data_IF_269436486540
#
_entry.id   IF_269436486540
#
_cell.length_a   1.000
_cell.length_b   1.000
_cell.length_c   1.000
_cell.angle_alpha   90.00
_cell.angle_beta   90.00
_cell.angle_gamma   90.00
#
_symmetry.space_group_name_H-M   'P 1'
#
loop_
_entity.id
_entity.type
_entity.pdbx_description
1 polymer ?
#
# COMPACT_ATOMS: atom_id res chain seq x y z
N UNK A 1 -67.50 44.16 -77.73
CA UNK A 1 -66.14 44.72 -76.92
C UNK A 1 -66.08 44.78 -75.90
N UNK A 2 -65.12 44.26 -75.19
CA UNK A 2 -64.81 44.19 -73.71
C UNK A 2 -63.14 45.42 -73.67
N UNK A 3 -63.52 46.17 -72.81
CA UNK A 3 -62.41 47.16 -72.04
C UNK A 3 -61.50 46.42 -71.63
N UNK A 4 -60.35 46.65 -72.02
CA UNK A 4 -58.85 46.70 -70.48
C UNK A 4 -58.63 47.30 -69.80
N UNK A 5 -58.64 47.11 -68.76
CA UNK A 5 -58.18 47.61 -67.68
C UNK A 5 -56.51 47.61 -67.64
N UNK A 6 -55.40 48.60 -67.41
CA UNK A 6 -54.36 48.14 -66.88
C UNK A 6 -54.43 47.91 -65.60
N UNK A 7 -52.71 46.74 -65.56
CA UNK A 7 -52.20 46.20 -64.41
C UNK A 7 -51.07 47.25 -63.96
N UNK A 8 -51.35 47.39 -62.83
CA UNK A 8 -50.48 48.33 -61.21
C UNK A 8 -49.27 47.29 -60.98
N UNK A 9 -48.16 47.39 -61.85
CA UNK A 9 -47.05 46.56 -61.14
C UNK A 9 -46.61 47.37 -59.64
N UNK A 10 -46.84 46.59 -58.48
CA UNK A 10 -46.43 46.83 -57.24
C UNK A 10 -44.43 46.62 -57.45
N UNK A 11 -43.68 47.34 -56.62
CA UNK A 11 -42.43 47.01 -57.10
C UNK A 11 -42.27 46.44 -55.46
N UNK A 12 -42.54 45.60 -54.91
CA UNK A 12 -41.87 44.99 -53.45
C UNK A 12 -39.90 44.97 -53.35
N UNK A 13 -39.90 46.34 -52.81
CA UNK A 13 -38.10 46.40 -52.37
C UNK A 13 -37.97 44.71 -51.08
N UNK A 14 -37.03 44.01 -51.34
CA UNK A 14 -36.83 43.25 -50.28
C UNK A 14 -35.50 44.02 -49.92
N UNK A 15 -35.65 44.16 -48.29
CA UNK A 15 -34.31 44.99 -48.05
C UNK A 15 -33.62 43.84 -47.43
N UNK A 16 -32.31 43.53 -47.74
CA UNK A 16 -31.25 42.42 -47.63
C UNK A 16 -31.14 42.53 -45.72
N UNK A 17 -31.40 42.01 -44.84
CA UNK A 17 -30.75 41.59 -43.65
C UNK A 17 -29.66 40.72 -43.90
N UNK A 18 -28.84 42.06 -43.74
CA UNK A 18 -26.76 41.05 -44.18
C UNK A 18 -27.00 41.10 -41.93
N UNK A 19 -26.49 39.01 -41.89
CA UNK A 19 -26.28 39.09 -39.94
C UNK A 19 -25.78 39.46 -40.02
N UNK A 20 -25.16 40.03 -39.28
CA UNK A 20 -23.75 40.67 -38.33
C UNK A 20 -23.46 39.65 -37.13
N UNK A 21 -22.43 38.61 -37.88
CA UNK A 21 -22.01 37.71 -37.12
C UNK A 21 -21.73 37.84 -36.03
N UNK A 22 -21.84 37.84 -34.84
CA UNK A 22 -21.44 38.41 -33.26
C UNK A 22 -20.45 37.54 -32.84
N UNK A 23 -19.03 38.85 -32.74
CA UNK A 23 -17.87 37.83 -32.30
C UNK A 23 -18.08 36.57 -31.36
N UNK A 24 -17.73 35.18 -31.98
CA UNK A 24 -18.16 33.98 -31.16
C UNK A 24 -16.77 34.68 -30.22
N UNK A 25 -17.07 34.77 -28.76
CA UNK A 25 -16.68 34.83 -27.58
C UNK A 25 -15.44 33.33 -27.61
N UNK A 26 -13.92 33.08 -27.91
CA UNK A 26 -13.07 32.75 -28.06
C UNK A 26 -13.34 31.90 -26.55
N UNK A 27 -13.44 30.82 -25.94
CA UNK A 27 -13.72 30.01 -25.02
C UNK A 27 -12.38 29.88 -24.54
N UNK A 28 -12.11 30.63 -23.12
CA UNK A 28 -10.97 30.97 -22.49
C UNK A 28 -10.94 29.52 -21.43
N UNK A 29 -9.14 29.12 -22.24
CA UNK A 29 -8.87 27.44 -22.37
C UNK A 29 -8.93 27.33 -20.59
N UNK A 30 -9.50 26.34 -20.14
CA UNK A 30 -9.60 26.10 -18.55
C UNK A 30 -8.77 25.96 -17.97
N UNK A 31 -8.42 26.55 -16.91
CA UNK A 31 -6.91 26.72 -16.20
C UNK A 31 -6.55 24.89 -15.99
N UNK A 32 -5.29 25.35 -16.02
CA UNK A 32 -4.61 23.82 -15.46
C UNK A 32 -3.25 24.09 -15.01
N UNK A 33 -2.93 22.81 -13.97
CA UNK A 33 -2.00 22.64 -12.77
C UNK A 33 -0.66 23.36 -13.87
N UNK A 34 0.37 23.41 -13.23
CA UNK A 34 1.95 23.46 -13.76
C UNK A 34 2.91 23.17 -12.69
N UNK A 35 3.16 21.91 -12.06
CA UNK A 35 3.88 21.48 -11.72
C UNK A 35 5.52 22.00 -12.01
N UNK A 36 6.12 22.39 -11.13
CA UNK A 36 7.98 22.88 -11.36
C UNK A 36 8.46 22.51 -9.98
N UNK A 37 9.44 22.11 -9.89
CA UNK A 37 10.79 22.17 -9.19
C UNK A 37 11.89 23.26 -9.12
N UNK A 38 11.28 24.00 -7.59
CA UNK A 38 11.96 25.10 -7.80
C UNK A 38 13.21 25.33 -7.24
N UNK A 39 13.75 24.21 -5.81
CA UNK A 39 14.48 24.62 -4.94
C UNK A 39 14.89 22.82 -4.89
N UNK A 40 16.21 22.84 -4.26
CA UNK A 40 16.43 21.24 -3.98
C UNK A 40 17.84 21.12 -3.54
N UNK A 41 18.45 20.38 -2.68
CA UNK A 41 19.61 20.30 -2.56
C UNK A 41 19.68 18.11 -2.34
N UNK A 42 21.11 17.69 -2.09
CA UNK A 42 21.45 16.51 -1.71
C UNK A 42 22.78 16.61 -1.18
N UNK A 43 22.82 15.31 -0.03
CA UNK A 43 23.47 15.11 0.56
C UNK A 43 24.46 13.98 0.51
N UNK A 44 25.35 13.59 0.60
CA UNK A 44 25.83 11.91 0.56
C UNK A 44 26.74 11.57 1.87
N UNK A 45 26.52 10.27 2.58
CA UNK A 45 26.89 9.58 3.45
C UNK A 45 27.10 8.24 3.40
N UNK A 46 28.59 7.84 2.85
CA UNK A 46 28.91 6.69 2.52
C UNK A 46 28.40 6.00 0.91
N UNK A 47 27.25 5.42 0.78
CA UNK A 47 26.66 5.03 -0.39
C UNK A 47 25.48 5.76 -0.17
N UNK A 48 24.81 6.13 1.00
CA UNK A 48 23.16 7.11 1.17
C UNK A 48 23.46 8.47 0.87
N UNK A 49 22.60 8.36 -0.21
CA UNK A 49 22.10 10.05 -0.82
C UNK A 49 20.98 10.31 -0.48
N UNK A 50 20.76 11.48 0.64
CA UNK A 50 19.58 12.29 1.31
C UNK A 50 19.67 13.51 0.42
N UNK A 51 18.36 13.74 0.35
CA UNK A 51 18.15 15.20 -0.31
C UNK A 51 16.41 15.68 0.06
N UNK A 52 16.47 17.08 -0.67
CA UNK A 52 15.05 17.25 -0.33
C UNK A 52 15.23 18.54 -1.88
N UNK A 53 13.43 18.34 -2.51
CA UNK A 53 12.87 19.77 -3.08
C UNK A 53 11.76 20.54 -3.25
N UNK A 54 11.55 21.40 -3.37
CA UNK A 54 10.28 21.83 -3.13
C UNK A 54 9.61 21.91 -4.67
N UNK A 55 8.12 21.53 -4.73
CA UNK A 55 7.41 21.37 -6.03
C UNK A 55 6.64 22.32 -5.65
N UNK A 56 6.08 23.08 -6.91
CA UNK A 56 5.41 24.50 -6.58
C UNK A 56 4.21 24.33 -7.94
N UNK A 57 3.38 24.38 -7.55
CA UNK A 57 2.02 24.80 -8.33
C UNK A 57 1.84 25.85 -9.38
N UNK A 58 2.81 26.33 -10.45
CA UNK A 58 2.52 27.63 -11.04
C UNK A 58 0.94 27.72 -11.90
N UNK A 59 0.38 26.38 -11.80
CA UNK A 59 -0.95 26.86 -12.57
C UNK A 59 -1.94 27.69 -11.98
N UNK A 60 -3.28 27.60 -13.12
CA UNK A 60 -4.59 28.57 -12.10
C UNK A 60 -5.78 26.65 -11.57
N UNK A 61 -4.98 25.53 -11.47
CA UNK A 61 -5.40 24.54 -10.69
C UNK A 61 -4.85 23.86 -9.63
N UNK A 62 -5.87 23.34 -8.98
CA UNK A 62 -5.41 22.28 -8.05
C UNK A 62 -4.63 21.33 -9.22
N UNK A 63 -3.41 20.83 -8.64
CA UNK A 63 -2.60 19.43 -9.26
C UNK A 63 -3.09 18.10 -7.84
N UNK A 64 -4.06 17.48 -8.17
CA UNK A 64 -3.99 16.21 -7.09
C UNK A 64 -2.96 15.43 -7.10
N UNK A 65 -2.81 14.72 -6.16
CA UNK A 65 -1.11 13.67 -5.43
C UNK A 65 -0.97 13.17 -6.80
N UNK A 66 0.63 13.03 -6.70
CA UNK A 66 0.86 12.51 -7.52
C UNK A 66 2.40 12.32 -7.24
N UNK A 67 2.89 11.48 -8.05
CA UNK A 67 4.62 10.63 -7.42
C UNK A 67 6.11 11.68 -8.15
N UNK A 68 6.79 11.45 -7.63
CA UNK A 68 8.09 12.70 -8.40
C UNK A 68 9.03 11.42 -8.49
N UNK A 69 9.45 11.08 -9.68
CA UNK A 69 10.69 10.17 -9.72
C UNK A 69 12.17 11.07 -8.94
N UNK A 70 12.59 9.81 -8.64
CA UNK A 70 14.28 10.40 -8.29
C UNK A 70 14.89 9.59 -8.90
N UNK A 71 16.15 10.01 -9.58
CA UNK A 71 16.84 9.95 -10.53
C UNK A 71 18.85 9.77 -10.39
N UNK A 72 19.56 9.11 -10.71
CA UNK A 72 20.60 8.87 -10.51
C UNK A 72 21.17 8.40 -11.74
N UNK A 73 21.86 9.54 -12.32
CA UNK A 73 22.15 9.49 -13.50
C UNK A 73 21.67 8.82 -14.73
N UNK A 74 20.38 10.02 -14.61
CA UNK A 74 19.09 9.62 -15.81
C UNK A 74 18.27 8.50 -15.19
N UNK A 75 18.72 7.44 -14.44
CA UNK A 75 18.22 6.54 -14.09
C UNK A 75 17.27 6.52 -13.26
N UNK A 76 15.81 5.82 -13.11
CA UNK A 76 15.14 6.11 -12.20
C UNK A 76 15.48 4.91 -11.06
N UNK A 77 16.22 5.42 -9.39
CA UNK A 77 16.29 5.04 -8.68
C UNK A 77 15.00 4.72 -7.66
N UNK A 78 14.36 5.75 -7.65
CA UNK A 78 13.25 5.91 -6.66
C UNK A 78 11.91 6.60 -6.88
N UNK A 79 10.66 6.12 -6.66
CA UNK A 79 9.28 7.26 -6.54
C UNK A 79 8.66 7.62 -5.10
N UNK A 80 8.94 8.75 -4.87
CA UNK A 80 8.33 9.60 -3.53
C UNK A 80 7.01 10.09 -4.11
N UNK A 81 6.22 10.13 -3.01
CA UNK A 81 5.34 10.70 -3.42
C UNK A 81 4.85 12.31 -2.96
N UNK A 82 4.23 12.84 -3.75
CA UNK A 82 3.70 14.47 -3.83
C UNK A 82 2.36 14.77 -3.58
N UNK A 83 2.31 15.38 -2.21
CA UNK A 83 0.64 15.33 -1.97
C UNK A 83 0.22 16.35 -2.81
N UNK A 84 -1.12 16.38 -2.99
CA UNK A 84 -1.37 17.29 -3.79
C UNK A 84 -1.25 19.08 -3.48
N UNK A 85 -1.17 19.82 -3.98
CA UNK A 85 -0.52 21.22 -4.28
C UNK A 85 -1.78 22.07 -5.17
N UNK A 86 -2.24 22.52 -4.32
CA UNK A 86 -3.37 24.28 -4.76
C UNK A 86 -2.14 25.43 -5.64
N UNK A 87 -3.21 26.20 -6.15
CA UNK A 87 -2.68 26.98 -7.48
C UNK A 87 -1.55 28.06 -5.99
N UNK A 88 -0.52 28.71 -6.69
CA UNK A 88 0.86 28.88 -5.95
C UNK A 88 1.25 28.37 -5.01
N UNK A 89 0.42 27.93 -4.28
CA UNK A 89 1.46 26.66 -2.92
C UNK A 89 3.06 25.73 -3.45
N UNK A 90 3.33 25.31 -2.43
CA UNK A 90 4.56 24.66 -2.38
C UNK A 90 4.33 23.75 -1.56
N UNK A 91 5.41 22.35 -1.93
CA UNK A 91 5.19 21.50 -0.92
C UNK A 91 6.79 20.85 -1.02
N UNK A 92 7.42 20.75 0.47
CA UNK A 92 8.95 20.35 0.28
C UNK A 92 8.79 18.67 0.33
N UNK A 93 9.71 18.15 -0.30
CA UNK A 93 9.67 16.68 -0.42
C UNK A 93 10.98 16.19 -0.35
N UNK A 94 10.81 15.22 0.71
CA UNK A 94 12.34 14.72 1.29
C UNK A 94 12.17 13.07 0.60
N UNK A 95 14.08 12.67 -0.02
CA UNK A 95 14.27 11.42 -0.07
C UNK A 95 15.12 11.12 0.47
N UNK A 96 15.43 9.51 0.05
CA UNK A 96 16.61 8.87 0.66
C UNK A 96 16.79 8.01 -0.53
N UNK A 97 18.30 7.46 -1.29
CA UNK A 97 18.16 6.93 -2.17
C UNK A 97 19.81 5.84 -1.67
N UNK A 98 20.11 4.71 -2.20
CA UNK A 98 21.41 4.69 -2.43
C UNK A 98 22.53 4.63 -4.04
N UNK A 99 23.26 4.71 -3.93
CA UNK A 99 24.16 5.17 -5.15
C UNK A 99 25.76 3.83 -4.80
N UNK A 100 25.86 3.48 -5.68
CA UNK A 100 27.42 2.35 -5.66
C UNK A 100 28.42 3.64 -5.59
N UNK A 101 29.13 3.19 -5.52
CA UNK A 101 30.88 4.09 -5.47
C UNK A 101 30.96 5.09 -6.39
N UNK A 102 30.89 6.48 -6.54
CA UNK A 102 31.65 7.41 -7.50
C UNK A 102 30.92 8.72 -7.56
N UNK A 103 30.84 9.17 -8.85
CA UNK A 103 30.16 10.62 -8.68
C UNK A 103 29.16 10.29 -9.57
N UNK A 104 27.67 10.74 -8.96
CA UNK A 104 26.35 10.80 -9.23
C UNK A 104 25.68 11.88 -10.13
N UNK A 105 25.13 12.08 -10.74
CA UNK A 105 24.00 13.11 -10.86
C UNK A 105 22.42 12.72 -10.54
N UNK A 106 22.28 13.60 -9.65
CA UNK A 106 20.68 13.23 -8.77
C UNK A 106 20.02 14.39 -9.62
N UNK A 107 18.76 14.03 -9.97
CA UNK A 107 17.60 14.47 -10.60
C UNK A 107 16.11 14.73 -10.41
N UNK A 108 15.01 14.88 -10.16
CA UNK A 108 13.80 14.56 -9.51
C UNK A 108 12.81 15.11 -10.76
N UNK A 109 12.17 14.57 -11.34
CA UNK A 109 10.82 14.78 -12.00
C UNK A 109 9.48 14.62 -11.08
N UNK A 110 8.69 15.56 -10.96
CA UNK A 110 7.82 15.47 -10.49
C UNK A 110 6.31 14.87 -11.76
N UNK A 111 5.06 14.54 -10.88
CA UNK A 111 4.33 13.90 -11.93
C UNK A 111 5.00 13.03 -13.38
N UNK A 112 5.65 12.14 -12.68
CA UNK A 112 6.35 10.98 -13.43
C UNK A 112 5.29 10.17 -13.91
N UNK A 113 4.35 9.89 -13.90
CA UNK A 113 3.34 9.03 -14.71
C UNK A 113 2.27 9.81 -15.96
N UNK A 114 2.50 11.20 -16.00
CA UNK A 114 1.56 12.42 -16.74
C UNK A 114 0.54 12.21 -16.61
N UNK A 115 0.06 11.89 -15.17
CA UNK A 115 -0.94 11.54 -15.08
C UNK A 115 -1.74 13.18 -14.81
N UNK A 116 -1.16 14.38 -14.43
CA UNK A 116 -1.61 15.35 -14.67
C UNK A 116 -1.33 16.09 -15.86
N UNK A 117 -2.71 16.38 -16.41
CA UNK A 117 -2.63 17.55 -17.81
C UNK A 117 -2.30 18.78 -17.67
N UNK A 118 -0.89 19.04 -17.22
CA UNK A 118 -0.08 20.24 -16.95
C UNK A 118 -0.28 21.49 -18.44
N UNK A 119 0.10 22.85 -17.37
CA UNK A 119 0.23 23.57 -18.45
C UNK A 119 1.44 23.48 -19.20
N UNK A 120 2.22 23.01 -18.70
CA UNK A 120 3.63 23.00 -19.26
C UNK A 120 4.46 21.42 -18.63
N UNK A 121 4.55 20.45 -19.61
CA UNK A 121 4.77 19.09 -19.18
C UNK A 121 6.66 19.12 -19.35
N UNK A 122 6.89 19.83 -20.01
CA UNK A 122 8.32 20.12 -19.82
C UNK A 122 9.33 20.80 -18.76
N UNK A 123 8.57 21.09 -17.72
CA UNK A 123 9.29 22.06 -16.86
C UNK A 123 9.57 21.10 -15.33
N UNK A 124 9.26 19.89 -15.02
CA UNK A 124 8.30 18.87 -13.94
C UNK A 124 9.62 18.52 -13.49
N UNK A 125 11.06 18.51 -14.46
CA UNK A 125 12.18 18.24 -13.85
C UNK A 125 13.60 18.78 -13.51
N UNK A 126 14.17 18.71 -12.36
CA UNK A 126 15.44 19.37 -11.88
C UNK A 126 16.46 18.69 -11.53
N UNK A 127 17.96 19.08 -11.79
CA UNK A 127 18.82 18.44 -11.76
C UNK A 127 19.20 19.17 -10.04
N UNK A 128 19.68 18.47 -8.94
CA UNK A 128 19.04 18.92 -7.60
C UNK A 128 20.93 18.70 -7.04
N UNK A 129 21.81 18.47 -7.61
CA UNK A 129 23.09 18.55 -7.61
C UNK A 129 24.11 16.63 -8.51
N UNK A 130 25.53 16.89 -8.00
CA UNK A 130 26.44 15.70 -8.18
C UNK A 130 26.63 15.78 -6.96
N UNK A 131 26.76 14.15 -6.39
CA UNK A 131 27.11 13.95 -5.39
C UNK A 131 28.50 12.52 -5.49
N UNK A 132 29.48 12.86 -4.70
CA UNK A 132 30.25 11.72 -5.00
C UNK A 132 30.62 11.22 -3.53
N UNK A 133 29.82 9.05 -3.48
CA UNK A 133 29.63 8.05 -3.10
C UNK A 133 30.80 7.67 -2.54
N UNK A 134 31.48 6.84 -1.41
CA UNK A 134 32.42 6.35 -1.14
C UNK A 134 31.56 4.55 -1.38
N UNK A 135 32.24 3.78 -2.17
CA UNK A 135 31.69 1.96 -2.09
C UNK A 135 32.47 2.15 -0.75
N UNK A 136 31.14 1.85 0.05
CA UNK A 136 31.28 0.93 1.54
C UNK A 136 30.78 -0.55 0.82
N UNK A 137 31.46 -1.49 1.05
CA UNK A 137 31.14 -3.11 0.99
C UNK A 137 30.48 -3.05 2.27
N UNK A 138 29.24 -2.46 2.50
CA UNK A 138 28.13 -2.63 3.32
C UNK A 138 27.36 -3.65 2.24
N UNK A 139 27.02 -5.27 3.25
CA UNK A 139 25.59 -5.84 2.54
C UNK A 139 24.71 -5.05 1.96
N UNK A 140 24.44 -4.95 1.02
CA UNK A 140 23.32 -4.62 0.22
C UNK A 140 22.13 -4.58 0.89
N UNK A 141 21.12 -3.91 2.15
CA UNK A 141 20.20 -4.08 2.49
C UNK A 141 19.63 -4.43 1.95
N UNK A 142 18.57 -5.42 1.27
CA UNK A 142 17.48 -5.50 0.37
C UNK A 142 16.17 -5.01 0.28
N UNK A 143 15.85 -3.63 1.64
CA UNK A 143 15.13 -3.09 1.37
C UNK A 143 15.57 -1.76 0.67
N UNK A 144 16.67 -1.26 -0.03
CA UNK A 144 16.72 -0.06 -0.35
C UNK A 144 16.61 -0.10 -1.72
N UNK A 145 16.25 -1.60 -2.58
CA UNK A 145 16.37 -1.71 -4.18
C UNK A 145 14.22 -1.56 -4.39
N UNK A 146 13.66 -1.80 -3.02
CA UNK A 146 12.07 -1.95 -3.36
C UNK A 146 11.35 -0.85 -3.90
N UNK A 147 10.92 -1.10 -4.46
CA UNK A 147 9.63 0.03 -5.42
C UNK A 147 8.29 0.02 -4.57
N UNK A 148 7.97 1.22 -3.84
CA UNK A 148 6.14 1.35 -3.51
C UNK A 148 5.25 0.80 -4.49
N UNK A 149 4.33 -0.17 -3.86
CA UNK A 149 3.10 -0.65 -4.80
C UNK A 149 4.03 -2.19 -5.03
N UNK A 150 5.23 -2.50 -5.41
CA UNK A 150 5.53 -4.15 -5.89
C UNK A 150 5.93 -4.74 -4.58
N UNK A 151 5.85 -6.06 -5.01
CA UNK A 151 6.42 -7.49 -3.91
C UNK A 151 7.52 -8.05 -4.36
N UNK A 152 8.17 -8.19 -3.04
CA UNK A 152 9.56 -8.00 -3.23
C UNK A 152 10.27 -8.75 -2.21
N UNK A 153 11.42 -9.95 -2.42
CA UNK A 153 11.63 -11.04 -1.38
C UNK A 153 12.94 -10.60 -0.65
N UNK A 154 12.78 -10.69 0.89
CA UNK A 154 13.75 -10.82 1.47
C UNK A 154 13.98 -12.12 2.10
N UNK A 155 15.90 -11.63 2.06
CA UNK A 155 16.63 -12.67 2.85
C UNK A 155 16.53 -13.68 2.04
N UNK A 156 17.45 -15.46 1.98
CA UNK A 156 17.49 -16.55 1.56
C UNK A 156 16.70 -17.71 2.52
N UNK A 157 16.55 -18.70 0.98
CA UNK A 157 15.69 -20.05 2.13
C UNK A 157 17.07 -20.48 3.77
N UNK A 158 16.56 -20.74 4.51
CA UNK A 158 15.06 -20.79 4.88
C UNK A 158 14.71 -19.16 5.59
N UNK A 159 15.61 -18.35 5.72
CA UNK A 159 15.11 -16.77 6.48
C UNK A 159 14.58 -16.24 5.47
N UNK A 160 13.87 -16.45 4.48
CA UNK A 160 13.15 -15.66 3.22
C UNK A 160 11.78 -15.39 3.71
N UNK A 161 11.23 -13.64 3.76
CA UNK A 161 10.01 -13.37 3.57
C UNK A 161 9.82 -12.47 2.39
N UNK A 162 8.53 -12.86 1.83
CA UNK A 162 7.91 -11.58 1.39
C UNK A 162 7.12 -10.49 1.61
N UNK A 163 7.49 -9.29 1.05
CA UNK A 163 7.17 -8.00 1.44
C UNK A 163 6.45 -6.71 0.49
N UNK A 164 5.56 -6.29 1.03
CA UNK A 164 4.16 -5.25 0.21
C UNK A 164 4.77 -4.36 0.84
N UNK A 165 5.47 -2.86 -0.16
CA UNK A 165 5.22 -1.59 0.76
C UNK A 165 4.08 -0.75 0.42
N UNK A 166 3.11 0.16 0.86
CA UNK A 166 1.83 0.55 -0.25
C UNK A 166 3.21 1.76 -0.79
N UNK A 167 2.72 2.14 -1.33
CA UNK A 167 2.91 3.90 -2.23
C UNK A 167 2.65 5.21 -1.19
N UNK A 168 2.12 4.72 -0.17
CA UNK A 168 2.37 5.75 0.76
C UNK A 168 3.18 5.83 1.80
N UNK A 169 3.95 4.58 1.84
CA UNK A 169 4.72 4.67 2.97
C UNK A 169 5.46 5.61 3.20
N UNK A 170 5.70 6.59 4.34
CA UNK A 170 6.75 7.39 4.63
C UNK A 170 8.36 6.62 4.74
N UNK A 171 8.50 7.05 3.65
CA UNK A 171 10.25 6.68 3.24
C UNK A 171 11.34 7.34 4.15
N UNK A 172 11.05 8.41 4.90
CA UNK A 172 11.74 8.92 5.95
C UNK A 172 11.96 8.30 7.27
N UNK A 173 11.28 7.13 7.15
CA UNK A 173 11.24 6.48 8.39
C UNK A 173 10.66 7.06 9.39
N UNK A 174 9.86 8.72 9.43
CA UNK A 174 9.57 9.34 10.90
C UNK A 174 7.74 8.84 11.11
N UNK A 175 7.55 8.73 10.28
CA UNK A 175 6.03 8.09 10.53
C UNK A 175 5.85 6.28 10.92
N UNK A 176 5.30 6.23 12.12
CA UNK A 176 5.34 4.90 12.58
C UNK A 176 4.05 4.09 11.37
N UNK A 177 4.42 3.21 10.98
CA UNK A 177 3.41 2.53 10.15
C UNK A 177 2.74 1.31 10.54
N UNK A 178 1.92 0.71 9.92
CA UNK A 178 1.09 -0.34 10.78
C UNK A 178 2.10 -1.58 9.64
N UNK A 179 1.47 -3.15 10.28
CA UNK A 179 1.60 -3.90 9.48
C UNK A 179 0.81 -5.00 9.42
N UNK A 180 0.45 -5.95 8.44
CA UNK A 180 0.20 -7.06 8.19
C UNK A 180 0.75 -8.02 8.06
N UNK A 181 0.75 -9.27 8.93
CA UNK A 181 1.83 -10.39 8.71
C UNK A 181 0.43 -11.92 8.59
N UNK A 182 0.63 -12.15 7.20
CA UNK A 182 -0.12 -12.95 6.59
C UNK A 182 0.61 -14.48 6.57
N UNK A 183 0.23 -15.42 7.37
CA UNK A 183 0.60 -16.63 7.18
C UNK A 183 0.02 -17.48 6.12
N UNK A 184 0.53 -18.00 5.37
CA UNK A 184 0.17 -18.95 3.94
C UNK A 184 -0.95 -20.29 4.50
N UNK A 185 -1.52 -21.42 4.06
CA UNK A 185 -1.71 -22.65 4.47
C UNK A 185 -0.71 -23.52 3.59
N UNK A 186 -0.83 -25.01 4.31
CA UNK A 186 -0.65 -25.92 3.17
C UNK A 186 0.23 -25.83 1.72
N UNK A 187 0.87 -25.68 1.44
CA UNK A 187 1.02 -25.86 -0.30
C UNK A 187 1.11 -23.82 -0.71
N UNK A 188 0.64 -23.40 0.26
CA UNK A 188 0.65 -21.81 -0.58
C UNK A 188 1.97 -21.54 -0.19
N UNK A 189 2.52 -20.55 -0.56
CA UNK A 189 3.93 -19.77 -0.62
C UNK A 189 4.13 -18.32 -0.22
N UNK A 190 4.92 -17.81 0.26
CA UNK A 190 5.20 -16.03 0.79
C UNK A 190 4.90 -15.03 -0.55
N UNK A 191 5.31 -15.74 -1.76
CA UNK A 191 4.90 -14.63 -2.72
C UNK A 191 3.67 -14.68 -3.16
N UNK A 192 3.06 -15.75 -3.70
CA UNK A 192 1.42 -15.96 -3.78
C UNK A 192 0.44 -15.44 -2.87
N UNK A 193 1.17 -15.10 -1.56
CA UNK A 193 0.20 -14.41 -0.53
C UNK A 193 0.52 -12.63 -0.57
N UNK A 194 1.71 -12.41 -0.68
CA UNK A 194 1.90 -11.45 -0.53
C UNK A 194 1.38 -10.49 -1.49
N UNK A 195 1.30 -11.17 -2.92
CA UNK A 195 0.62 -10.95 -4.19
C UNK A 195 -0.83 -10.58 -3.85
N UNK A 196 -1.22 -11.55 -3.38
CA UNK A 196 -3.02 -11.68 -2.86
C UNK A 196 -2.97 -10.66 -2.05
N UNK A 197 -2.25 -10.48 -1.42
CA UNK A 197 -2.83 -9.00 0.09
C UNK A 197 -2.57 -7.71 -0.45
N UNK A 198 -1.19 -7.96 -1.49
CA UNK A 198 -0.66 -6.14 -2.31
C UNK A 198 -2.41 -5.86 -2.58
N UNK A 199 -3.71 -6.70 -3.17
CA UNK A 199 -4.47 -5.91 -3.79
C UNK A 199 -5.63 -5.37 -2.65
N UNK A 200 -5.09 -6.41 -2.11
CA UNK A 200 -6.38 -6.07 -0.82
C UNK A 200 -6.09 -4.80 0.21
N UNK A 201 -4.59 -4.74 0.67
CA UNK A 201 -3.78 -3.26 1.49
C UNK A 201 -3.31 -2.32 0.53
N UNK A 202 -3.48 -2.27 -0.66
CA UNK A 202 -2.95 -1.09 -1.51
C UNK A 202 -4.02 0.01 -1.10
N UNK A 203 -5.02 0.19 -1.03
CA UNK A 203 -5.98 1.42 -0.45
C UNK A 203 -5.62 1.77 1.16
N UNK A 204 -5.21 0.90 2.20
CA UNK A 204 -5.08 0.63 3.37
C UNK A 204 -3.76 1.53 4.28
N UNK A 205 -2.84 1.19 3.39
CA UNK A 205 -2.02 1.73 4.07
C UNK A 205 -1.25 1.13 5.02
N UNK A 206 -1.14 -0.53 4.84
CA UNK A 206 -0.08 -1.29 5.17
C UNK A 206 0.72 -1.52 4.52
N UNK A 207 1.74 -1.62 5.48
CA UNK A 207 2.81 -2.82 5.27
C UNK A 207 2.76 -4.08 5.55
N UNK A 208 2.69 -4.99 4.28
CA UNK A 208 2.38 -6.93 4.51
C UNK A 208 3.55 -7.56 4.32
N UNK A 209 3.51 -8.40 5.28
CA UNK A 209 4.44 -9.57 5.25
C UNK A 209 3.76 -10.95 5.20
N UNK A 210 4.63 -11.72 4.28
CA UNK A 210 4.20 -12.98 4.19
C UNK A 210 5.50 -13.87 4.10
N UNK A 211 5.68 -14.97 5.34
CA UNK A 211 6.52 -15.59 5.34
C UNK A 211 7.09 -16.83 4.53
N UNK A 212 8.41 -16.70 3.88
CA UNK A 212 8.34 -18.45 2.99
C UNK A 212 8.85 -19.07 4.05
N UNK A 213 9.89 -18.59 4.92
CA UNK A 213 10.71 -19.40 6.12
C UNK A 213 10.99 -20.97 5.82
N UNK A 214 11.58 -21.24 4.44
CA UNK A 214 12.22 -22.30 3.87
C UNK A 214 10.74 -23.46 3.60
N UNK A 215 9.56 -22.48 4.23
CA UNK A 215 8.31 -23.88 4.07
C UNK A 215 7.09 -23.59 2.85
N UNK A 216 7.74 -23.04 1.19
CA UNK A 216 6.52 -22.75 0.16
C UNK A 216 6.52 -23.82 -0.03
N UNK A 217 5.33 -24.40 0.22
CA UNK A 217 5.02 -25.68 -0.46
C UNK A 217 4.39 -26.90 0.39
N UNK A 218 4.89 -26.25 1.82
CA UNK A 218 4.47 -27.21 3.01
C UNK A 218 3.58 -26.67 3.63
N UNK A 219 3.16 -27.15 5.02
CA UNK A 219 2.20 -27.07 6.13
C UNK A 219 3.43 -26.71 7.18
N UNK A 220 2.93 -25.61 7.95
CA UNK A 220 3.45 -25.29 8.92
C UNK A 220 3.62 -25.83 10.30
N UNK A 221 4.72 -26.20 11.08
CA UNK A 221 4.64 -26.83 12.75
C UNK A 221 4.66 -25.90 13.40
N UNK A 222 3.75 -25.26 14.06
CA UNK A 222 3.50 -23.98 15.33
C UNK A 222 4.67 -24.33 16.18
N UNK A 223 5.13 -25.44 16.47
CA UNK A 223 6.07 -25.61 17.45
C UNK A 223 7.47 -24.90 17.22
N UNK A 224 7.98 -25.67 15.60
CA UNK A 224 9.26 -25.78 15.42
C UNK A 224 9.40 -23.79 14.38
N UNK A 225 8.38 -23.49 14.42
CA UNK A 225 8.26 -23.04 13.01
C UNK A 225 7.76 -21.08 13.87
N UNK A 226 7.56 -21.19 15.03
CA UNK A 226 7.12 -19.69 15.76
C UNK A 226 8.36 -18.99 16.08
N UNK A 227 8.87 -19.82 16.77
CA UNK A 227 10.38 -18.44 17.22
C UNK A 227 10.90 -18.10 15.41
N UNK A 228 11.37 -18.92 13.99
CA UNK A 228 11.91 -17.88 12.98
C UNK A 228 10.60 -17.13 12.47
N UNK A 229 9.77 -17.48 13.02
CA UNK A 229 8.33 -16.22 12.32
C UNK A 229 8.26 -14.87 13.13
N UNK A 230 8.91 -14.95 14.44
CA UNK A 230 8.73 -14.12 15.49
C UNK A 230 10.47 -13.10 15.31
N UNK A 231 11.26 -14.06 14.79
CA UNK A 231 12.68 -13.59 14.18
C UNK A 231 12.35 -12.47 13.15
N UNK A 232 11.74 -13.65 11.97
CA UNK A 232 11.48 -12.53 10.76
C UNK A 232 10.94 -11.47 11.00
N UNK A 233 9.41 -11.21 12.06
CA UNK A 233 8.80 -9.75 12.18
C UNK A 233 9.93 -9.17 13.15
N UNK A 234 11.21 -9.66 13.78
CA UNK A 234 11.89 -8.57 14.40
C UNK A 234 12.58 -8.00 13.60
N UNK A 235 13.41 -8.74 12.61
CA UNK A 235 13.71 -8.72 11.21
C UNK A 235 13.56 -7.11 10.26
N UNK A 236 12.48 -7.43 10.10
CA UNK A 236 11.37 -6.52 9.50
C UNK A 236 11.52 -5.11 10.65
N UNK A 237 10.99 -4.54 11.70
CA UNK A 237 11.37 -3.98 12.65
C UNK A 237 12.16 -3.39 12.43
N UNK A 238 13.37 -4.00 12.47
CA UNK A 238 15.23 -3.20 12.10
C UNK A 238 15.26 -2.30 10.46
N UNK A 239 14.21 -2.64 9.88
CA UNK A 239 13.95 -1.86 8.58
C UNK A 239 13.14 -0.25 8.03
N UNK A 240 12.00 -0.92 8.79
CA UNK A 240 10.58 -0.02 9.03
C UNK A 240 10.26 0.49 10.19
N UNK A 241 9.98 1.72 10.21
CA UNK A 241 9.31 1.78 11.43
C UNK A 241 7.97 1.40 11.65
N UNK A 242 7.93 0.20 12.33
CA UNK A 242 6.62 -0.18 12.27
C UNK A 242 6.19 0.09 13.94
N UNK A 243 4.99 0.77 13.99
CA UNK A 243 4.12 0.94 15.52
C UNK A 243 3.87 -0.45 16.07
N UNK A 244 5.32 -0.66 17.06
CA UNK A 244 4.49 -2.19 18.00
C UNK A 244 2.90 -2.43 18.29
N UNK A 245 2.22 -1.47 18.36
CA UNK A 245 0.79 -1.69 18.78
C UNK A 245 0.31 -1.70 17.16
N UNK A 246 0.25 -1.87 16.21
CA UNK A 246 0.10 -1.93 15.05
C UNK A 246 0.84 -3.13 14.30
N UNK A 247 0.41 -4.05 14.73
CA UNK A 247 1.32 -5.47 14.21
C UNK A 247 -0.11 -6.42 14.72
N UNK A 248 -0.77 -6.54 13.15
CA UNK A 248 -1.65 -7.76 12.90
C UNK A 248 -0.79 -9.15 12.61
N UNK A 249 -1.13 -9.94 12.85
CA UNK A 249 -0.96 -11.52 12.98
C UNK A 249 -2.36 -12.09 12.10
N UNK A 250 -1.84 -12.89 10.98
CA UNK A 250 -3.31 -13.70 10.38
C UNK A 250 -2.64 -14.87 9.89
N UNK A 251 -3.60 -15.35 9.32
CA UNK A 251 -3.34 -17.21 8.93
C UNK A 251 -4.52 -17.54 8.02
N UNK A 252 -4.09 -18.61 7.04
CA UNK A 252 -5.02 -19.58 6.33
C UNK A 252 -4.78 -21.00 7.15
N UNK A 253 -5.38 -21.53 7.05
CA UNK A 253 -5.36 -23.37 7.49
C UNK A 253 -4.08 -23.44 8.29
N UNK A 254 -2.90 -24.06 8.21
CA UNK A 254 -2.53 -24.48 9.12
C UNK A 254 -1.45 -23.15 9.87
N UNK A 255 -1.02 -22.19 8.48
CA UNK A 255 -0.80 -20.76 8.90
C UNK A 255 -1.55 -20.42 10.20
N UNK A 256 -3.16 -20.00 9.68
CA UNK A 256 -3.82 -19.93 11.41
C UNK A 256 -3.37 -20.16 12.38
N UNK A 257 -3.03 -21.42 12.66
CA UNK A 257 -2.13 -22.43 13.98
C UNK A 257 -1.28 -21.79 14.01
N UNK A 258 -0.02 -21.77 13.38
CA UNK A 258 1.29 -20.90 13.57
C UNK A 258 0.95 -19.33 13.97
N UNK A 259 -0.03 -18.51 13.07
CA UNK A 259 0.01 -17.04 13.57
C UNK A 259 -0.86 -17.13 15.28
N UNK A 260 -1.61 -18.29 15.63
CA UNK A 260 -2.38 -18.04 16.89
C UNK A 260 -1.02 -18.40 17.82
N UNK A 261 -0.47 -19.41 17.42
CA UNK A 261 0.47 -20.20 18.70
C UNK A 261 1.14 -18.95 19.49
N UNK A 262 1.75 -17.92 17.83
CA UNK A 262 2.52 -16.85 18.16
C UNK A 262 1.75 -15.48 18.81
N UNK A 263 0.80 -15.58 18.18
CA UNK A 263 -0.41 -14.38 18.75
C UNK A 263 -0.11 -14.33 20.16
N UNK A 264 -1.00 -15.73 20.89
CA UNK A 264 -1.08 -15.96 22.08
C UNK A 264 0.25 -15.96 22.84
N UNK A 265 1.10 -16.62 22.96
CA UNK A 265 2.68 -16.26 23.71
C UNK A 265 2.76 -14.95 23.67
N UNK A 266 3.16 -14.06 23.12
CA UNK A 266 2.85 -12.39 23.29
C UNK A 266 1.83 -11.41 22.95
N UNK A 267 0.63 -11.99 23.34
CA UNK A 267 -0.55 -11.52 23.18
C UNK A 267 -0.30 -9.65 23.25
N UNK A 268 0.35 -8.90 24.16
CA UNK A 268 0.18 -7.68 23.91
C UNK A 268 1.25 -6.98 22.64
N UNK A 269 1.90 -7.88 22.49
CA UNK A 269 2.75 -7.24 21.65
C UNK A 269 2.51 -7.10 19.88
N UNK A 270 0.79 -7.59 19.83
CA UNK A 270 0.35 -7.24 18.68
C UNK A 270 -1.15 -6.59 18.58
N UNK A 271 -1.64 -6.01 17.57
CA UNK A 271 -2.92 -5.76 17.62
C UNK A 271 -4.30 -6.75 17.68
N UNK A 272 -3.71 -7.44 16.91
CA UNK A 272 -4.87 -8.62 16.93
C UNK A 272 -4.52 -9.77 16.09
N UNK A 273 -5.11 -10.39 15.87
CA UNK A 273 -5.11 -11.81 15.19
C UNK A 273 -6.85 -11.78 14.05
N UNK A 274 -6.01 -12.33 13.24
CA UNK A 274 -7.01 -12.54 11.93
C UNK A 274 -7.33 -13.70 11.37
N UNK A 275 -8.19 -14.76 11.63
CA UNK A 275 -8.08 -15.68 11.19
C UNK A 275 -8.95 -16.12 9.88
N UNK A 276 -8.30 -16.51 8.57
CA UNK A 276 -9.53 -17.27 7.97
C UNK A 276 -9.37 -18.91 7.67
N UNK A 277 -10.38 -19.80 7.26
CA UNK A 277 -10.50 -21.01 7.30
C UNK A 277 -9.66 -21.59 7.75
N UNK A 278 -9.71 -21.78 9.41
CA UNK A 278 -8.48 -22.67 10.04
C UNK A 278 -8.66 -22.44 11.64
N UNK A 279 -7.59 -22.72 11.95
CA UNK A 279 -8.20 -22.69 13.88
C UNK A 279 -6.90 -22.25 14.66
N UNK A 280 -6.70 -21.21 15.66
CA UNK A 280 -5.31 -21.02 15.95
C UNK A 280 -4.53 -21.83 17.08
N UNK A 281 -4.83 -22.90 17.36
CA UNK A 281 -4.03 -24.08 17.51
C UNK A 281 -4.56 -25.57 17.42
N UNK A 282 -4.09 -26.83 17.45
CA UNK A 282 -4.61 -27.89 17.08
C UNK A 282 -5.29 -28.77 17.99
N UNK A 283 -5.19 -28.62 19.08
CA UNK A 283 -5.88 -29.42 20.04
C UNK A 283 -6.66 -28.12 21.41
N UNK A 284 -7.24 -29.31 22.04
CA UNK A 284 -7.94 -28.12 23.35
C UNK A 284 -6.95 -27.88 24.64
N UNK A 285 -6.25 -28.77 24.62
CA UNK A 285 -5.13 -28.78 25.21
C UNK A 285 -4.21 -27.62 25.01
N UNK A 286 -3.92 -27.67 24.06
CA UNK A 286 -2.68 -26.10 23.28
C UNK A 286 -3.66 -24.65 23.25
N UNK A 287 -5.13 -25.04 23.13
CA UNK A 287 -5.94 -23.61 23.74
C UNK A 287 -5.96 -23.84 24.88
N UNK A 288 -6.47 -24.14 26.12
CA UNK A 288 -6.02 -24.14 27.68
C UNK A 288 -4.73 -23.53 27.86
N UNK A 289 -3.66 -24.18 27.13
CA UNK A 289 -2.10 -23.75 27.75
C UNK A 289 -2.20 -22.13 26.68
N UNK A 290 -1.96 -21.60 26.03
CA UNK A 290 -2.21 -20.76 25.24
C UNK A 290 -3.32 -19.16 25.80
N UNK A 291 -4.14 -19.59 26.26
CA UNK A 291 -4.93 -18.93 26.75
C UNK A 291 -4.23 -18.42 28.01
N UNK A 292 -4.47 -19.86 28.89
CA UNK A 292 -3.53 -19.55 30.17
C UNK A 292 -2.25 -18.50 30.20
N UNK A 293 -1.61 -18.67 29.14
CA UNK A 293 -0.29 -17.90 29.34
C UNK A 293 0.17 -16.77 28.55
N UNK A 294 -1.09 -15.89 27.98
CA UNK A 294 -1.45 -15.17 27.00
C UNK A 294 -1.43 -13.83 28.36
N UNK A 295 -0.46 -13.07 28.27
CA UNK A 295 -0.82 -12.14 29.01
C UNK A 295 -1.54 -10.58 28.59
N UNK A 296 -2.26 -10.55 27.37
CA UNK A 296 -3.21 -9.65 26.92
C UNK A 296 -4.04 -10.56 26.15
N UNK A 297 -5.64 -9.65 26.28
CA UNK A 297 -6.70 -10.47 25.28
C UNK A 297 -6.92 -9.65 23.90
N UNK A 298 -6.02 -9.83 23.20
CA UNK A 298 -6.00 -9.35 21.62
C UNK A 298 -7.34 -9.44 20.87
N UNK A 299 -7.25 -8.57 20.10
CA UNK A 299 -8.39 -8.61 19.66
C UNK A 299 -8.47 -9.99 18.19
N UNK A 300 -9.45 -10.45 18.01
CA UNK A 300 -9.44 -11.67 17.17
C UNK A 300 -10.77 -11.57 15.97
N UNK A 301 -10.42 -11.74 15.03
CA UNK A 301 -11.60 -11.45 13.39
C UNK A 301 -11.08 -13.57 12.92
N UNK A 302 -12.25 -13.81 12.96
CA UNK A 302 -12.55 -15.14 12.78
C UNK A 302 -13.52 -15.36 11.64
N UNK A 303 -13.04 -16.03 10.63
CA UNK A 303 -14.20 -16.34 9.69
C UNK A 303 -13.95 -17.75 9.20
N UNK A 304 -15.19 -18.57 10.24
CA UNK A 304 -14.59 -19.91 9.67
C UNK A 304 -15.84 -20.40 8.23
N UNK A 305 -15.65 -21.17 8.17
CA UNK A 305 -16.94 -21.78 6.82
C UNK A 305 -17.54 -23.09 7.22
N UNK A 306 -19.06 -23.25 7.38
CA UNK A 306 -19.37 -24.45 7.51
C UNK A 306 -19.45 -25.29 7.33
N UNK A 307 -18.95 -25.60 5.84
CA UNK A 307 -18.55 -27.12 4.96
C UNK A 307 -16.79 -26.81 4.98
N UNK A 308 -16.61 -26.33 5.84
CA UNK A 308 -14.51 -26.61 5.67
C UNK A 308 -14.42 -28.44 6.13
N UNK A 309 -13.83 -29.19 5.17
CA UNK A 309 -13.72 -30.15 5.36
C UNK A 309 -12.42 -30.77 6.07
N UNK A 310 -11.65 -29.80 6.87
CA UNK A 310 -10.35 -29.94 7.83
C UNK A 310 -10.85 -29.44 8.96
N UNK A 311 -11.56 -28.59 9.58
CA UNK A 311 -12.19 -28.22 10.60
C UNK A 311 -13.91 -28.11 10.63
N UNK A 312 -13.99 -28.90 11.66
CA UNK A 312 -15.20 -29.34 11.84
C UNK A 312 -15.99 -27.80 12.71
N UNK A 313 -17.18 -26.98 12.28
CA UNK A 313 -17.83 -26.15 12.24
C UNK A 313 -18.06 -26.05 13.74
N UNK A 314 -18.64 -27.46 14.44
CA UNK A 314 -19.06 -27.76 16.01
C UNK A 314 -17.59 -27.41 17.04
N UNK A 315 -16.48 -27.62 16.31
CA UNK A 315 -15.36 -27.28 17.07
C UNK A 315 -14.87 -25.68 17.35
N UNK A 316 -14.69 -25.13 16.36
CA UNK A 316 -14.73 -23.86 16.02
C UNK A 316 -15.96 -23.08 16.77
N UNK A 317 -16.90 -23.38 16.96
CA UNK A 317 -18.27 -22.53 17.74
C UNK A 317 -18.31 -23.04 19.04
N UNK A 318 -17.44 -24.25 19.17
CA UNK A 318 -17.14 -24.72 20.67
C UNK A 318 -15.91 -23.46 21.71
N UNK A 319 -14.57 -23.51 20.59
CA UNK A 319 -13.73 -22.81 20.83
C UNK A 319 -14.12 -20.84 20.98
N UNK A 320 -14.68 -20.89 20.04
CA UNK A 320 -15.54 -19.53 20.32
C UNK A 320 -16.58 -18.98 21.65
N UNK A 321 -17.19 -20.35 22.47
CA UNK A 321 -17.31 -19.95 23.35
C UNK A 321 -16.36 -20.48 24.72
N UNK A 322 -16.02 -20.67 24.68
CA UNK A 322 -14.65 -20.70 25.61
C UNK A 322 -13.86 -19.10 25.49
N UNK A 323 -13.70 -18.63 23.92
CA UNK A 323 -13.45 -17.18 23.87
C UNK A 323 -13.77 -16.20 24.64
N UNK A 324 -15.62 -16.09 24.20
CA UNK A 324 -16.09 -15.24 24.65
C UNK A 324 -16.24 -15.63 26.15
N UNK A 325 -16.89 -16.84 26.75
CA UNK A 325 -16.64 -17.10 28.70
C UNK A 325 -15.54 -16.43 29.28
N UNK A 326 -14.48 -16.55 28.40
CA UNK A 326 -13.00 -16.17 28.91
C UNK A 326 -13.06 -14.39 28.23
N UNK A 327 -13.87 -13.46 27.90
CA UNK A 327 -14.28 -12.48 27.66
C UNK A 327 -12.64 -11.70 26.78
N UNK A 328 -12.42 -12.57 25.51
CA UNK A 328 -11.57 -11.98 24.55
C UNK A 328 -12.35 -11.53 23.39
N UNK A 329 -12.37 -9.86 22.83
CA UNK A 329 -12.79 -9.19 21.65
C UNK A 329 -12.55 -10.06 20.60
N UNK A 330 -13.40 -11.17 20.29
CA UNK A 330 -13.88 -11.57 19.20
C UNK A 330 -15.01 -11.25 18.32
N UNK A 331 -14.65 -11.12 16.84
CA UNK A 331 -15.95 -11.00 15.89
C UNK A 331 -16.03 -12.51 15.32
N UNK A 332 -16.61 -13.29 15.72
CA UNK A 332 -16.89 -14.38 14.70
C UNK A 332 -17.64 -14.23 13.86
N UNK A 333 -17.48 -14.08 12.72
CA UNK A 333 -18.51 -14.51 11.52
C UNK A 333 -18.24 -15.85 10.27
N UNK A 334 -19.02 -16.59 10.66
CA UNK A 334 -19.57 -17.57 10.09
C UNK A 334 -20.21 -17.66 8.58
N UNK A 335 -19.59 -18.02 7.63
CA UNK A 335 -20.25 -18.46 6.47
C UNK A 335 -20.63 -19.50 5.70
N UNK A 336 -21.25 -20.18 4.72
CA UNK A 336 -21.27 -21.66 3.71
C UNK A 336 -20.07 -21.32 3.52
N UNK A 337 -18.80 -22.39 2.97
CA UNK A 337 -18.22 -22.56 2.14
C UNK A 337 -17.10 -24.07 2.53
N UNK A 338 -16.35 -24.23 2.01
CA UNK A 338 -15.03 -25.37 1.63
C UNK A 338 -13.97 -24.31 2.43
N UNK A 339 -12.86 -25.64 2.66
CA UNK A 339 -11.88 -24.86 2.97
C UNK A 339 -11.44 -23.80 2.81
N UNK A 340 -11.31 -23.41 1.37
CA UNK A 340 -10.76 -22.37 0.55
C UNK A 340 -11.75 -21.51 0.86
N UNK A 341 -10.51 -19.82 1.40
CA UNK A 341 -11.26 -19.05 1.48
C UNK A 341 -11.50 -17.95 0.09
N UNK A 342 -12.59 -16.91 0.08
CA UNK A 342 -12.95 -16.36 -0.74
C UNK A 342 -12.54 -14.17 -0.65
N UNK A 343 -12.45 -13.31 -1.61
CA UNK A 343 -12.22 -12.07 -1.29
C UNK A 343 -12.81 -11.25 -0.12
N UNK A 344 -13.65 -12.00 0.12
CA UNK A 344 -15.18 -11.75 0.82
C UNK A 344 -14.50 -12.02 2.31
N UNK A 345 -14.08 -12.92 2.28
CA UNK A 345 -13.38 -13.15 3.63
C UNK A 345 -12.12 -12.32 3.76
N UNK A 346 -11.45 -12.07 3.20
CA UNK A 346 -10.57 -11.44 3.39
C UNK A 346 -10.72 -9.93 3.73
N UNK A 347 -12.21 -9.27 2.55
CA UNK A 347 -12.08 -8.06 3.19
C UNK A 347 -12.70 -7.69 4.57
N UNK A 348 -13.54 -9.36 5.26
CA UNK A 348 -13.83 -9.17 6.52
C UNK A 348 -13.06 -9.12 7.30
N UNK A 349 -12.00 -9.69 7.48
CA UNK A 349 -10.53 -9.89 8.28
C UNK A 349 -9.98 -8.36 8.33
N UNK A 350 -9.66 -8.08 7.01
CA UNK A 350 -8.79 -7.06 6.82
C UNK A 350 -9.87 -5.62 7.47
N UNK A 351 -10.76 -5.69 6.79
CA UNK A 351 -11.82 -4.64 7.47
C UNK A 351 -12.09 -4.50 8.90
N UNK A 352 -12.11 -5.47 9.93
CA UNK A 352 -12.26 -5.70 11.29
C UNK A 352 -10.37 -5.18 11.69
N UNK A 353 -9.51 -5.93 11.01
CA UNK A 353 -8.25 -5.48 11.66
C UNK A 353 -7.67 -4.06 10.89
N UNK A 354 -8.50 -3.46 10.31
CA UNK A 354 -7.98 -2.09 10.06
C UNK A 354 -8.65 -0.92 11.10
N UNK A 355 -9.60 -1.64 11.66
CA UNK A 355 -10.41 -0.99 12.84
C UNK A 355 -9.26 -0.37 14.12
N UNK A 356 -8.36 -1.88 14.27
CA UNK A 356 -7.89 -2.12 15.57
C UNK A 356 -6.51 -0.96 15.92
N UNK A 357 -6.17 -0.68 14.28
CA UNK A 357 -4.71 -0.11 13.79
C UNK A 357 -4.99 1.13 13.54
N UNK A 358 -6.18 2.14 13.74
CA UNK A 358 -6.53 3.27 12.99
C UNK A 358 -6.17 4.42 13.69
N UNK A 359 -5.47 5.17 13.05
CA UNK A 359 -4.89 6.27 13.45
C UNK A 359 -5.23 7.08 15.16
#
# INVERSE_FOLDING_TARGET
MPRRTPAVAALVLLAALTPTLAPTASAAARPRADLKITAGGVAVSGARVTGSFTVVNKGGRRAPASSTAVKVDGKRVRSVATAAVDPGARRVVRFSARVGGGTHVISVCADRRHRIKERREGNNCRRLGTVTAVSTSVPTDPFDDYAPGDVFKIGTSPDEYWMYVPRAYDDSHQTPTRVLVLVHGCGGTGEEYATLIKNLVADLDYLAMTPGLGKDGQCWDPTADAAPLVAAIADLKTHFNIDPKRVVLGGYSSGSTLAGQVAFADASSYAGLVLLPGRPWWSNEQRSESMAKADWKLNIAWRPHTGDEYYAIADLRADKRVLNDAGWPLSFNEVAGSHAFTEQDLDYVFGKAASWVAP
#
